data_IF_363589333623
#
_entry.id   IF_363589333623
#
_cell.length_a   1.000
_cell.length_b   1.000
_cell.length_c   1.000
_cell.angle_alpha   90.00
_cell.angle_beta   90.00
_cell.angle_gamma   90.00
#
_symmetry.space_group_name_H-M   'P 1'
#
loop_
_entity.id
_entity.type
_entity.pdbx_description
1 polymer ?
#
# COMPACT_ATOMS: atom_id res chain seq x y z
N UNK A 1 10.11 -20.45 -23.50
CA UNK A 1 9.19 -21.38 -22.71
C UNK A 1 9.35 -22.04 -21.92
N UNK A 2 10.81 -22.49 -21.55
CA UNK A 2 11.42 -22.90 -20.23
C UNK A 2 11.21 -21.67 -19.16
N UNK A 3 11.42 -20.21 -19.67
CA UNK A 3 11.61 -19.04 -18.07
C UNK A 3 9.97 -18.69 -18.24
N UNK A 4 9.02 -19.01 -19.09
CA UNK A 4 7.56 -19.13 -18.60
C UNK A 4 6.91 -20.16 -17.65
N UNK A 5 7.48 -21.07 -18.11
CA UNK A 5 7.28 -22.36 -17.09
C UNK A 5 8.22 -22.04 -16.06
N UNK A 6 9.27 -21.86 -15.94
CA UNK A 6 9.86 -21.61 -14.36
C UNK A 6 9.18 -20.75 -13.64
N UNK A 7 8.65 -19.31 -14.31
CA UNK A 7 8.04 -18.26 -13.71
C UNK A 7 6.60 -18.84 -12.89
N UNK A 8 6.02 -19.48 -14.11
CA UNK A 8 4.33 -19.87 -13.20
C UNK A 8 4.67 -21.51 -12.39
N UNK A 9 6.17 -22.15 -12.31
CA UNK A 9 6.21 -23.16 -11.57
C UNK A 9 6.97 -22.44 -10.12
N UNK A 10 7.67 -21.51 -10.11
CA UNK A 10 7.89 -20.35 -9.03
C UNK A 10 6.87 -19.70 -8.58
N UNK A 11 5.99 -19.00 -9.60
CA UNK A 11 4.60 -19.20 -8.68
C UNK A 11 3.75 -19.65 -8.46
N UNK A 12 3.80 -21.15 -8.32
CA UNK A 12 3.17 -21.76 -7.79
C UNK A 12 3.09 -22.62 -7.00
N UNK A 13 4.66 -22.51 -6.97
CA UNK A 13 5.57 -23.25 -5.48
C UNK A 13 5.14 -22.17 -4.38
N UNK A 14 5.56 -20.76 -4.70
CA UNK A 14 5.24 -19.64 -3.83
C UNK A 14 3.85 -19.63 -2.77
N UNK A 15 2.83 -19.65 -3.46
CA UNK A 15 1.41 -20.04 -2.95
C UNK A 15 1.43 -20.93 -1.67
N UNK A 16 2.21 -21.38 -1.19
CA UNK A 16 2.29 -22.35 -0.15
C UNK A 16 3.00 -21.44 1.31
N UNK A 17 3.89 -20.81 0.95
CA UNK A 17 4.42 -19.75 2.06
C UNK A 17 4.11 -18.32 1.73
N UNK A 18 3.65 -18.23 1.11
CA UNK A 18 3.12 -16.68 1.41
C UNK A 18 1.99 -16.21 2.07
N UNK A 19 2.66 -15.90 3.34
CA UNK A 19 2.05 -15.70 4.44
C UNK A 19 0.97 -14.09 4.43
N UNK A 20 0.28 -13.73 3.95
CA UNK A 20 -1.19 -12.70 3.44
C UNK A 20 -0.20 -11.59 4.57
N UNK A 21 0.83 -11.43 5.29
CA UNK A 21 2.22 -10.40 5.67
C UNK A 21 2.96 -10.14 4.37
N UNK A 22 3.33 -10.88 3.10
CA UNK A 22 4.35 -10.46 2.83
C UNK A 22 3.72 -10.17 1.41
N UNK A 23 2.42 -10.62 1.25
CA UNK A 23 1.83 -10.10 -0.22
C UNK A 23 1.19 -8.74 0.32
N UNK A 24 0.81 -8.62 1.65
CA UNK A 24 0.01 -7.04 2.06
C UNK A 24 1.28 -5.85 1.37
N UNK A 25 2.34 -6.17 1.77
CA UNK A 25 3.73 -4.88 1.80
C UNK A 25 3.04 -4.59 2.86
N UNK A 26 4.23 -4.85 4.10
CA UNK A 26 3.92 -3.74 5.10
C UNK A 26 4.67 -2.07 4.89
N UNK A 27 4.18 -1.35 4.78
CA UNK A 27 4.81 -0.02 5.11
C UNK A 27 3.26 0.56 6.16
N UNK A 28 2.11 0.23 5.78
CA UNK A 28 0.72 1.15 6.10
C UNK A 28 0.72 0.67 7.74
N UNK A 29 1.37 -0.11 8.07
CA UNK A 29 1.34 -0.58 9.88
C UNK A 29 2.60 -0.55 10.25
N UNK A 30 2.93 0.46 11.64
CA UNK A 30 3.92 0.34 12.61
C UNK A 30 3.73 -1.16 13.85
N UNK A 31 4.73 -1.90 13.01
CA UNK A 31 4.95 -3.24 13.74
C UNK A 31 5.21 -3.15 15.49
N UNK A 32 3.93 -2.77 16.08
CA UNK A 32 3.98 -2.53 17.61
C UNK A 32 3.23 -4.14 18.22
N UNK A 33 4.12 -4.69 19.33
CA UNK A 33 3.17 -5.85 20.02
C UNK A 33 1.60 -5.27 20.06
N UNK A 34 0.67 -5.55 19.85
CA UNK A 34 -0.79 -5.38 20.02
C UNK A 34 -1.62 -4.94 18.97
N UNK A 35 -1.13 -5.11 17.65
CA UNK A 35 -2.21 -5.12 16.77
C UNK A 35 -2.06 -4.47 15.53
N UNK A 36 -0.41 -3.45 15.77
CA UNK A 36 -0.33 -2.51 14.59
C UNK A 36 -0.95 -1.17 15.10
N UNK A 37 -0.28 -0.56 14.47
CA UNK A 37 -0.73 1.21 14.67
C UNK A 37 -1.08 1.67 13.06
N UNK A 38 -2.70 2.18 13.48
CA UNK A 38 -2.84 2.31 11.99
C UNK A 38 -1.67 4.39 11.41
N UNK A 39 -1.40 4.20 10.16
CA UNK A 39 -0.49 5.62 10.09
C UNK A 39 -0.95 6.33 9.15
N UNK A 40 -1.85 7.50 9.78
CA UNK A 40 -2.22 8.62 9.22
C UNK A 40 -1.97 10.12 9.14
N UNK A 41 -0.34 9.94 9.51
CA UNK A 41 -0.19 11.13 9.88
C UNK A 41 1.10 11.49 8.28
N UNK A 42 2.02 12.90 8.50
CA UNK A 42 2.86 13.32 6.87
C UNK A 42 1.92 12.59 6.07
N UNK A 43 2.53 12.29 4.86
CA UNK A 43 1.76 11.84 3.75
C UNK A 43 0.51 11.09 3.35
N UNK A 44 0.35 10.04 4.26
CA UNK A 44 -0.78 9.47 5.05
C UNK A 44 -1.93 10.12 5.36
N UNK A 45 -1.95 11.50 6.04
CA UNK A 45 -2.93 12.41 5.88
C UNK A 45 -3.51 13.41 4.98
N UNK A 46 -2.89 13.05 3.80
CA UNK A 46 -3.01 13.65 2.39
C UNK A 46 -3.63 12.55 1.14
N UNK A 47 -2.84 11.27 1.42
CA UNK A 47 -3.57 10.71 0.20
C UNK A 47 -2.89 8.99 1.18
N UNK A 48 -4.14 7.94 1.00
CA UNK A 48 -4.32 6.88 1.88
C UNK A 48 -3.02 5.85 1.09
N UNK A 49 -3.18 5.61 -0.33
CA UNK A 49 -1.79 4.63 -1.14
C UNK A 49 -1.03 5.26 -1.68
N UNK A 50 0.21 6.00 -0.96
CA UNK A 50 0.73 7.09 -1.92
C UNK A 50 2.10 5.93 -2.69
N UNK A 51 2.50 4.89 -2.25
CA UNK A 51 3.35 3.83 -2.54
C UNK A 51 2.54 3.57 -4.07
N UNK A 52 1.46 3.24 -4.30
CA UNK A 52 0.64 2.40 -5.47
C UNK A 52 0.88 3.79 -5.82
N UNK A 53 0.55 5.34 -6.14
CA UNK A 53 0.58 6.16 -6.95
C UNK A 53 2.27 6.24 -7.46
N UNK A 54 3.30 6.11 -6.33
CA UNK A 54 4.21 6.05 -7.01
C UNK A 54 4.91 5.36 -7.83
N UNK A 55 4.14 4.20 -7.54
CA UNK A 55 4.65 2.92 -8.89
C UNK A 55 4.29 2.87 -10.02
N UNK A 56 2.49 3.49 -10.01
CA UNK A 56 2.36 4.01 -10.90
C UNK A 56 2.33 5.07 -11.95
N UNK A 57 2.88 6.16 -11.15
CA UNK A 57 3.48 6.98 -11.68
C UNK A 57 5.05 6.84 -12.34
N UNK A 58 5.68 5.95 -11.66
CA UNK A 58 7.18 5.46 -11.95
C UNK A 58 7.02 4.91 -13.71
N UNK A 59 5.64 3.68 -13.25
CA UNK A 59 5.85 2.69 -14.70
C UNK A 59 5.43 3.83 -16.09
N UNK A 60 4.52 4.97 -16.06
CA UNK A 60 3.94 5.78 -16.70
C UNK A 60 5.29 6.66 -16.96
N UNK A 61 6.19 7.20 -16.23
CA UNK A 61 7.26 8.11 -16.52
C UNK A 61 8.84 7.01 -17.34
N UNK A 62 8.55 5.52 -16.89
CA UNK A 62 9.56 4.87 -17.75
C UNK A 62 9.03 4.24 -19.14
N UNK A 63 7.55 4.30 -19.30
CA UNK A 63 6.81 3.78 -20.41
C UNK A 63 7.25 5.03 -20.91
N UNK A 64 7.08 6.51 -20.90
CA UNK A 64 7.48 7.68 -21.84
C UNK A 64 8.35 7.97 -22.10
N UNK A 65 9.47 7.38 -20.58
CA UNK A 65 11.26 7.51 -21.27
C UNK A 65 11.66 6.85 -22.36
N UNK A 66 11.48 5.22 -22.11
CA UNK A 66 11.36 4.01 -23.39
C UNK A 66 10.73 4.34 -24.44
N UNK A 67 9.20 5.35 -24.40
CA UNK A 67 8.69 5.32 -25.43
C UNK A 67 8.38 4.39 -27.10
N UNK A 68 7.96 2.75 -25.75
CA UNK A 68 8.40 2.04 -26.73
C UNK A 68 6.47 1.48 -26.66
N UNK A 69 5.97 1.18 -27.66
CA UNK A 69 4.48 0.54 -27.10
C UNK A 69 4.45 -0.15 -26.40
N UNK A 70 4.98 -1.93 -26.08
CA UNK A 70 4.79 -2.08 -25.34
C UNK A 70 4.83 -1.62 -23.82
N UNK A 71 5.80 -1.23 -23.49
CA UNK A 71 5.68 -0.13 -22.22
C UNK A 71 5.01 0.65 -21.80
N UNK A 72 3.90 1.14 -22.79
CA UNK A 72 2.77 2.10 -23.06
C UNK A 72 1.55 0.66 -21.82
N UNK A 73 1.42 -0.32 -22.98
CA UNK A 73 0.77 -1.50 -22.58
C UNK A 73 0.62 -2.11 -21.10
N UNK A 74 2.06 -2.06 -20.66
CA UNK A 74 2.45 -2.69 -19.56
C UNK A 74 2.20 -1.43 -18.24
N UNK A 75 2.23 -0.13 -18.75
CA UNK A 75 1.69 0.70 -17.86
C UNK A 75 0.29 1.17 -17.92
N UNK A 76 -0.22 0.71 -18.69
CA UNK A 76 -2.16 0.83 -18.40
C UNK A 76 -2.24 -0.64 -17.46
N UNK A 77 -1.86 -1.65 -17.85
CA UNK A 77 -2.12 -3.22 -17.06
C UNK A 77 -1.94 -2.73 -15.78
N UNK A 78 -0.62 -2.07 -15.85
CA UNK A 78 -0.60 -2.15 -13.62
C UNK A 78 -1.82 -1.28 -13.44
N UNK A 79 -2.31 -0.58 -13.69
CA UNK A 79 -3.34 0.72 -13.37
C UNK A 79 -4.42 -0.06 -12.25
N UNK A 80 -5.00 -1.51 -13.34
CA UNK A 80 -6.11 -2.29 -12.75
C UNK A 80 -5.70 -3.26 -11.37
N UNK A 81 -4.65 -3.58 -11.87
CA UNK A 81 -3.77 -4.45 -10.98
C UNK A 81 -3.20 -4.30 -9.60
N UNK A 82 -2.76 -2.51 -9.73
CA UNK A 82 -2.50 -1.93 -8.20
C UNK A 82 -3.80 -1.91 -7.54
N UNK A 83 -5.12 -1.54 -8.59
CA UNK A 83 -6.27 -0.72 -7.80
C UNK A 83 -6.81 -2.07 -7.11
N UNK A 84 -6.70 -3.40 -8.00
CA UNK A 84 -7.28 -4.55 -7.22
C UNK A 84 -6.24 -4.56 -6.03
N UNK A 85 -5.20 -4.52 -5.76
CA UNK A 85 -4.30 -5.04 -4.95
C UNK A 85 -5.04 -3.91 -3.13
N UNK A 86 -5.00 -2.96 -3.88
CA UNK A 86 -5.67 -1.91 -3.17
C UNK A 86 -6.64 -2.27 -2.58
N UNK A 87 -7.57 -2.70 -3.14
CA UNK A 87 -9.06 -2.95 -2.52
C UNK A 87 -8.96 -4.15 -1.44
N UNK A 88 -8.27 -4.85 -1.95
CA UNK A 88 -7.68 -5.69 -0.84
C UNK A 88 -7.30 -5.87 0.52
N UNK A 89 -5.86 -4.47 0.55
CA UNK A 89 -5.45 -4.21 1.41
C UNK A 89 -6.90 -2.97 2.11
N UNK A 90 -7.59 -2.49 1.59
CA UNK A 90 -8.61 -1.81 2.29
C UNK A 90 -9.81 -2.79 2.91
N UNK A 91 -9.64 -3.45 2.18
CA UNK A 91 -10.51 -4.74 3.04
C UNK A 91 -10.06 -5.37 4.27
N UNK A 92 -8.71 -5.45 4.28
CA UNK A 92 -8.01 -6.09 5.38
C UNK A 92 -7.75 -5.23 6.51
N UNK A 93 -7.95 -3.84 6.50
CA UNK A 93 -7.72 -2.76 7.18
C UNK A 93 -8.43 -2.34 8.30
N UNK A 94 -10.03 -2.55 7.08
CA UNK A 94 -10.95 -2.82 7.56
C UNK A 94 -11.76 -3.72 8.94
N UNK A 95 -10.99 -4.95 7.99
CA UNK A 95 -11.31 -6.04 9.04
C UNK A 95 -10.05 -5.98 10.53
N UNK A 96 -9.09 -5.56 10.70
CA UNK A 96 -8.30 -5.34 11.53
C UNK A 96 -8.65 -3.82 12.43
N UNK A 97 -9.06 -2.93 11.60
CA UNK A 97 -8.81 -1.51 12.29
C UNK A 97 -10.51 -1.30 12.60
N UNK A 98 -11.19 -2.02 11.79
CA UNK A 98 -12.80 -1.19 11.67
C UNK A 98 -13.37 0.12 11.92
N UNK A 99 -13.78 0.57 12.44
CA UNK A 99 -14.61 2.22 12.40
C UNK A 99 -12.86 3.01 12.41
N UNK A 100 -12.33 3.06 12.74
CA UNK A 100 -11.02 3.34 12.86
C UNK A 100 -10.66 3.68 11.41
N UNK A 101 -10.41 2.74 11.00
CA UNK A 101 -10.62 2.80 9.35
C UNK A 101 -11.11 3.37 8.28
N UNK A 102 -12.42 3.08 8.72
CA UNK A 102 -13.48 4.39 8.21
C UNK A 102 -13.72 5.34 7.67
N UNK A 103 -12.98 5.93 9.11
CA UNK A 103 -13.71 6.81 9.24
C UNK A 103 -12.35 7.55 8.81
N UNK A 104 -10.84 7.25 8.42
CA UNK A 104 -10.16 7.30 7.69
C UNK A 104 -10.61 7.31 6.66
N UNK A 105 -11.05 6.21 5.76
CA UNK A 105 -11.29 6.36 4.55
C UNK A 105 -12.29 7.65 4.06
N UNK A 106 -13.10 8.38 5.19
CA UNK A 106 -14.30 9.35 4.36
C UNK A 106 -13.03 10.60 4.77
N UNK A 107 -12.19 10.78 5.64
CA UNK A 107 -11.36 11.64 5.26
C UNK A 107 -10.37 12.07 4.32
N UNK A 108 -9.43 11.03 4.02
CA UNK A 108 -8.80 10.89 3.29
C UNK A 108 -8.97 10.30 1.79
N UNK A 109 -8.57 11.01 0.97
CA UNK A 109 -8.83 10.26 -0.58
C UNK A 109 -7.78 8.84 -0.54
N UNK A 110 -8.02 8.16 -2.02
CA UNK A 110 -7.43 7.01 -2.05
C UNK A 110 -5.86 6.97 -2.98
N UNK A 111 -6.25 7.91 -3.76
CA UNK A 111 -4.85 8.35 -5.09
C UNK A 111 -4.53 9.87 -5.38
N UNK A 112 -5.65 10.73 -5.03
CA UNK A 112 -5.81 11.84 -5.22
C UNK A 112 -4.87 12.88 -4.11
N UNK A 113 -3.73 13.22 -4.02
CA UNK A 113 -3.12 14.35 -2.71
C UNK A 113 -4.32 15.12 -2.51
N UNK A 114 -5.19 15.50 -1.46
CA UNK A 114 -5.45 16.54 -0.84
C UNK A 114 -4.50 17.46 -1.11
N UNK A 115 -4.69 18.90 -1.09
CA UNK A 115 -3.89 19.88 -1.06
C UNK A 115 -3.72 20.43 0.92
N UNK A 116 -4.79 20.05 1.74
CA UNK A 116 -4.72 20.00 2.86
C UNK A 116 -4.99 18.89 4.11
N UNK A 117 -3.99 18.41 4.89
CA UNK A 117 -4.10 17.20 5.32
C UNK A 117 -5.76 17.08 5.81
N UNK A 118 -6.16 15.46 6.28
CA UNK A 118 -7.69 15.80 6.62
C UNK A 118 -7.25 15.70 8.25
N UNK A 119 -8.36 15.90 9.37
CA UNK A 119 -8.04 16.33 10.65
C UNK A 119 -7.72 14.61 11.06
N UNK A 120 -6.91 14.89 11.92
CA UNK A 120 -6.26 13.33 12.74
C UNK A 120 -7.39 12.46 12.96
N UNK A 121 -7.63 11.28 12.51
CA UNK A 121 -8.81 10.48 13.54
C UNK A 121 -8.60 10.23 14.84
N UNK A 122 -9.15 10.17 15.57
CA UNK A 122 -8.55 10.09 16.98
C UNK A 122 -8.25 8.49 17.35
N UNK A 123 -6.95 8.93 18.31
CA UNK A 123 -6.36 7.02 18.48
C UNK A 123 -5.10 6.90 18.49
N UNK A 124 -4.46 7.89 17.37
CA UNK A 124 -3.66 7.52 16.18
C UNK A 124 -1.98 8.55 17.64
N UNK A 125 -1.46 8.09 18.39
CA UNK A 125 -0.29 8.38 18.73
C UNK A 125 1.36 8.53 18.38
N UNK A 126 1.71 9.33 18.49
CA UNK A 126 2.84 9.71 17.82
C UNK A 126 3.92 8.96 18.48
N UNK A 127 3.52 8.50 20.22
CA UNK A 127 5.06 8.60 20.77
C UNK A 127 5.32 7.18 21.75
N UNK A 128 4.49 6.05 21.12
CA UNK A 128 5.22 4.77 21.20
C UNK A 128 6.17 4.01 21.21
N UNK A 129 7.21 4.93 20.81
CA UNK A 129 8.65 4.29 19.99
C UNK A 129 9.67 5.06 20.29
N UNK A 130 9.42 6.60 21.38
CA UNK A 130 10.25 7.03 22.22
C UNK A 130 10.70 6.65 24.07
N UNK A 131 9.77 5.45 23.63
CA UNK A 131 10.19 5.35 25.61
C UNK A 131 11.06 3.47 25.44
N UNK A 132 12.27 3.33 24.49
CA UNK A 132 12.64 2.37 25.07
C UNK A 132 14.22 3.03 23.86
N UNK A 133 14.96 3.98 24.97
CA UNK A 133 16.11 4.70 25.25
C UNK A 133 16.53 5.10 26.25
N UNK A 134 16.37 5.65 27.16
CA UNK A 134 16.78 6.20 28.33
C UNK A 134 16.02 5.01 29.50
N UNK A 135 17.30 4.25 30.05
CA UNK A 135 17.01 3.47 31.42
C UNK A 135 18.38 3.07 31.52
#
# INVERSE_FOLDING_TARGET
VSLLLLSVAIAIRRRRHLTNRILAGVPELTEGEGGGTLLTEGIYARIRHPRYVEVAVGTFGYAFFANYGGAYVVAAATVPLLHLVVLLEERELVDRFGDRYREYQRSVPRYLPRRRPAARAPGVSPDDGRAAGSA
#
